data_IF_483939437080
#
_entry.id   IF_483939437080
#
_cell.length_a   1.000
_cell.length_b   1.000
_cell.length_c   1.000
_cell.angle_alpha   90.00
_cell.angle_beta   90.00
_cell.angle_gamma   90.00
#
_symmetry.space_group_name_H-M   'P 1'
#
loop_
_entity.id
_entity.type
_entity.pdbx_description
1 polymer ?
#
# COMPACT_ATOMS: atom_id res chain seq x y z
N UNK A 1 7.57 -2.79 -8.67
CA UNK A 1 6.70 -1.66 -8.81
C UNK A 1 6.14 -2.70 -9.58
N UNK A 2 4.38 -3.17 -8.71
CA UNK A 2 3.32 -3.47 -9.84
C UNK A 2 3.04 -3.08 -11.17
N UNK A 3 3.25 -3.80 -11.92
CA UNK A 3 2.74 -3.18 -13.81
C UNK A 3 1.37 -2.70 -13.43
N UNK A 4 0.12 -2.95 -12.76
CA UNK A 4 -1.04 -2.49 -12.81
C UNK A 4 -1.08 -1.08 -12.21
N UNK A 5 0.19 -0.34 -10.90
CA UNK A 5 -0.21 0.01 -10.74
C UNK A 5 0.30 1.48 -11.51
N UNK A 6 -0.49 2.41 -12.14
CA UNK A 6 0.38 3.91 -12.98
C UNK A 6 0.69 4.91 -11.95
N UNK A 7 1.95 4.73 -11.52
CA UNK A 7 2.66 5.63 -10.71
C UNK A 7 3.89 5.21 -10.87
N UNK A 8 5.12 6.20 -11.07
CA UNK A 8 6.87 5.69 -11.30
C UNK A 8 7.56 6.03 -10.32
N UNK A 9 6.84 7.40 -9.65
CA UNK A 9 7.39 7.66 -8.58
C UNK A 9 6.48 7.87 -7.15
N UNK A 10 6.72 8.86 -5.95
CA UNK A 10 6.00 9.16 -5.15
C UNK A 10 4.98 10.14 -5.36
N UNK A 11 5.38 10.87 -6.12
CA UNK A 11 4.09 11.96 -6.50
C UNK A 11 3.44 11.60 -7.51
N UNK A 12 3.47 10.49 -8.41
CA UNK A 12 2.48 9.89 -8.93
C UNK A 12 1.58 9.14 -8.47
N UNK A 13 1.96 8.56 -7.33
CA UNK A 13 1.82 7.77 -6.31
C UNK A 13 0.72 8.50 -5.59
N UNK A 14 1.08 9.33 -5.06
CA UNK A 14 0.12 10.22 -4.05
C UNK A 14 -1.19 10.93 -5.22
N UNK A 15 -1.23 11.30 -6.13
CA UNK A 15 -2.34 11.76 -7.18
C UNK A 15 -2.91 10.94 -7.58
N UNK A 16 -2.48 9.88 -7.64
CA UNK A 16 -3.38 8.52 -8.17
C UNK A 16 -4.12 7.71 -6.95
N UNK A 17 -3.55 7.98 -5.60
CA UNK A 17 -4.16 7.15 -4.35
C UNK A 17 -5.29 8.61 -4.08
N UNK A 18 -4.90 9.77 -4.17
CA UNK A 18 -6.19 10.72 -4.26
C UNK A 18 -7.09 10.87 -5.50
N UNK A 19 -6.98 10.76 -6.28
CA UNK A 19 -7.65 10.76 -7.14
C UNK A 19 -9.08 9.35 -7.66
N UNK A 20 -7.96 8.18 -6.36
CA UNK A 20 -9.05 7.02 -6.61
C UNK A 20 -8.93 6.68 -5.21
N UNK A 21 -9.72 7.35 -3.95
CA UNK A 21 -9.82 6.90 -2.63
C UNK A 21 -10.13 5.17 -2.85
N UNK A 22 -9.47 4.27 -1.63
CA UNK A 22 -9.46 2.76 -1.71
C UNK A 22 -9.71 2.20 -2.99
N UNK A 23 -9.12 2.52 -3.72
CA UNK A 23 -8.89 1.55 -4.82
C UNK A 23 -7.38 0.85 -5.28
N UNK A 24 -6.56 1.31 -4.09
CA UNK A 24 -5.12 1.06 -4.08
C UNK A 24 -4.70 0.11 -2.72
N UNK A 25 -4.26 -1.02 -3.01
CA UNK A 25 -4.25 -1.52 -1.55
C UNK A 25 -2.58 -2.04 -1.26
N UNK A 26 -2.30 -1.90 -0.22
CA UNK A 26 -1.00 -2.21 0.48
C UNK A 26 -0.99 -3.48 1.16
N UNK A 27 -0.13 -4.28 1.13
CA UNK A 27 -0.08 -5.24 1.74
C UNK A 27 1.30 -5.19 3.18
N UNK A 28 1.11 -5.91 3.93
CA UNK A 28 1.92 -6.00 5.50
C UNK A 28 2.01 -7.54 5.78
N UNK A 29 3.32 -7.82 6.54
CA UNK A 29 2.74 -9.12 7.15
C UNK A 29 2.27 -9.65 8.42
N UNK A 30 0.56 -8.57 8.70
CA UNK A 30 0.04 -8.98 9.32
C UNK A 30 -0.47 -7.72 10.34
N UNK A 31 -1.28 -7.52 11.05
CA UNK A 31 -1.95 -6.56 11.81
C UNK A 31 -1.29 -6.08 12.90
N UNK A 32 -1.05 -5.14 13.34
CA UNK A 32 0.23 -4.47 14.09
C UNK A 32 1.18 -4.74 14.23
N UNK A 33 1.79 -5.18 12.94
CA UNK A 33 2.86 -5.06 12.63
C UNK A 33 3.93 -3.80 12.30
N UNK A 34 5.06 -3.87 12.13
CA UNK A 34 5.63 -2.12 11.81
C UNK A 34 5.41 -1.82 10.64
N UNK A 35 5.17 -3.13 9.71
CA UNK A 35 4.45 -2.71 8.31
C UNK A 35 3.30 -2.00 8.19
N UNK A 36 2.28 -2.77 8.66
CA UNK A 36 0.85 -2.29 8.85
C UNK A 36 0.83 -0.66 9.38
N UNK A 37 1.46 -0.92 10.94
CA UNK A 37 1.88 0.67 11.25
C UNK A 37 2.40 1.94 10.29
N UNK A 38 3.46 1.36 9.45
CA UNK A 38 4.14 2.51 8.51
C UNK A 38 2.86 2.49 7.56
N UNK A 39 1.95 1.62 6.80
CA UNK A 39 1.26 2.16 5.79
C UNK A 39 -0.38 3.15 6.13
N UNK A 40 -0.65 2.79 7.90
CA UNK A 40 -1.59 3.66 8.59
C UNK A 40 -1.17 5.03 8.75
N UNK A 41 0.23 5.08 9.09
CA UNK A 41 1.14 6.37 9.07
C UNK A 41 1.20 7.14 7.93
N UNK A 42 1.29 6.42 6.78
CA UNK A 42 1.74 6.87 5.03
C UNK A 42 0.01 7.65 5.18
N UNK A 43 -0.97 7.11 5.40
CA UNK A 43 -2.32 7.17 5.01
C UNK A 43 -2.75 8.72 5.56
N UNK A 44 -2.27 8.49 6.87
CA UNK A 44 -2.75 9.62 7.96
C UNK A 44 -1.49 11.05 7.40
N UNK A 45 -0.39 10.66 7.24
CA UNK A 45 0.48 11.76 6.89
C UNK A 45 -0.12 12.09 5.41
N UNK A 46 -0.13 11.61 4.36
CA UNK A 46 -0.27 11.63 3.19
C UNK A 46 -1.85 12.21 2.42
N UNK A 47 -2.73 12.18 3.82
CA UNK A 47 -4.13 12.21 3.08
C UNK A 47 -4.45 11.42 2.40
N UNK A 48 -3.90 9.99 2.20
CA UNK A 48 -4.66 9.33 1.27
C UNK A 48 -5.50 8.01 1.73
N UNK A 49 -6.40 7.57 0.97
CA UNK A 49 -6.90 6.27 1.54
C UNK A 49 -6.64 5.06 0.38
N UNK A 50 -6.00 4.03 1.46
CA UNK A 50 -5.53 3.01 0.47
C UNK A 50 -5.99 1.67 1.31
N UNK A 51 -6.06 0.69 0.99
CA UNK A 51 -6.86 -0.76 1.79
C UNK A 51 -5.80 -1.22 2.00
N UNK A 52 -5.95 -1.57 3.40
CA UNK A 52 -5.11 -2.57 3.92
C UNK A 52 -5.39 -4.19 3.70
N UNK A 53 -4.18 -5.26 3.29
CA UNK A 53 -4.06 -6.20 2.98
C UNK A 53 -3.41 -7.06 4.12
N UNK A 54 -3.77 -7.79 4.83
CA UNK A 54 -2.67 -8.49 5.83
C UNK A 54 -2.67 -9.70 4.93
N UNK A 55 -1.05 -9.85 4.98
CA UNK A 55 -0.84 -11.35 5.30
C UNK A 55 -0.11 -12.39 6.67
N UNK A 56 0.07 -13.37 6.41
CA UNK A 56 0.95 -14.28 7.50
C UNK A 56 1.82 -13.99 7.59
N UNK A 57 2.55 -13.36 7.10
CA UNK A 57 4.41 -12.97 6.88
C UNK A 57 4.55 -12.40 5.43
N UNK A 58 5.82 -12.06 5.92
CA UNK A 58 6.15 -10.54 4.75
C UNK A 58 6.79 -11.61 3.39
N UNK A 59 6.79 -12.81 3.25
CA UNK A 59 6.95 -13.66 2.16
C UNK A 59 6.07 -13.55 1.12
N UNK A 60 4.94 -14.43 1.70
CA UNK A 60 3.48 -13.94 0.76
C UNK A 60 3.25 -12.67 0.53
N UNK A 61 3.24 -11.45 1.32
CA UNK A 61 3.25 -10.45 0.89
C UNK A 61 4.21 -10.05 0.14
N UNK A 62 5.30 -9.93 -0.19
CA UNK A 62 6.42 -10.13 -1.19
C UNK A 62 5.48 -10.57 -2.35
N UNK A 63 5.18 -11.45 -2.47
CA UNK A 63 5.15 -12.99 -3.64
C UNK A 63 3.82 -12.03 -4.17
N UNK A 64 2.84 -11.57 -3.46
CA UNK A 64 1.55 -11.22 -4.09
C UNK A 64 1.52 -9.59 -4.59
N UNK A 65 2.40 -8.95 -4.02
CA UNK A 65 2.50 -7.47 -4.69
C UNK A 65 3.80 -7.51 -5.71
N UNK A 66 4.43 -8.28 -5.84
CA UNK A 66 5.43 -7.97 -6.76
C UNK A 66 5.45 -9.71 -8.04
N UNK A 67 5.02 -10.61 -7.88
CA UNK A 67 4.75 -11.39 -8.29
C UNK A 67 3.45 -11.55 -9.46
#
# INVERSE_FOLDING_TARGET
>A
VHPAVAANNLAELLALAKAKPGKLNYASSGPGTPYHMAGELFKAMAGVDIVHVPYRGSSQARTDTIG
#
